data_IF_770643780721
#
_entry.id   IF_770643780721
#
_cell.length_a   1.000
_cell.length_b   1.000
_cell.length_c   1.000
_cell.angle_alpha   90.00
_cell.angle_beta   90.00
_cell.angle_gamma   90.00
#
_symmetry.space_group_name_H-M   'P 1'
#
loop_
_entity.id
_entity.type
_entity.pdbx_description
1 polymer ?
#
# COMPACT_ATOMS: atom_id res chain seq x y z
N UNK A 1 -3.38 11.43 20.67
CA UNK A 1 -3.04 12.92 19.70
C UNK A 1 -1.86 12.75 19.35
N UNK A 2 -0.81 12.39 18.58
CA UNK A 2 0.79 12.18 18.31
C UNK A 2 0.78 13.43 16.77
N UNK A 3 1.03 14.84 17.72
CA UNK A 3 2.81 15.17 18.11
C UNK A 3 3.36 15.66 17.15
N UNK A 4 2.83 16.80 16.41
CA UNK A 4 3.70 17.49 15.62
C UNK A 4 5.33 17.19 15.87
N UNK A 5 5.51 16.63 14.82
CA UNK A 5 7.25 16.74 14.65
C UNK A 5 7.82 18.31 13.68
N UNK A 6 8.91 19.05 13.82
CA UNK A 6 8.65 20.06 13.32
C UNK A 6 10.36 19.92 12.84
N UNK A 7 10.34 20.60 11.56
CA UNK A 7 11.86 20.37 10.38
C UNK A 7 12.42 21.71 10.36
N UNK A 8 13.85 21.01 10.07
CA UNK A 8 14.49 22.31 10.18
C UNK A 8 14.83 22.53 9.07
N UNK A 9 14.94 23.77 8.06
CA UNK A 9 14.74 24.50 7.27
C UNK A 9 15.58 25.23 7.04
N UNK A 10 17.15 25.31 6.25
CA UNK A 10 17.70 25.93 6.00
C UNK A 10 18.20 27.10 5.47
N UNK A 11 17.85 28.16 5.98
CA UNK A 11 17.40 29.76 5.01
C UNK A 11 19.01 30.34 6.43
N UNK A 12 19.37 30.88 4.85
CA UNK A 12 20.66 31.79 5.65
C UNK A 12 20.30 32.80 6.17
N UNK A 13 20.57 33.58 7.51
CA UNK A 13 20.97 34.30 8.03
C UNK A 13 20.05 35.46 9.28
N UNK A 14 18.67 34.61 9.27
CA UNK A 14 17.55 34.86 10.34
C UNK A 14 17.83 34.19 11.41
N UNK A 15 17.43 34.59 12.75
CA UNK A 15 17.24 33.82 14.02
C UNK A 15 16.10 32.40 13.72
N UNK A 16 16.40 31.10 13.60
CA UNK A 16 15.72 30.04 13.54
C UNK A 16 14.10 30.21 13.84
N UNK A 17 13.48 30.61 13.25
CA UNK A 17 11.79 30.86 13.83
C UNK A 17 10.90 29.41 13.22
N UNK A 18 11.42 28.32 14.23
CA UNK A 18 10.54 27.10 13.94
C UNK A 18 8.69 27.27 13.75
N UNK A 19 8.21 27.60 12.43
CA UNK A 19 7.13 27.65 12.07
C UNK A 19 6.65 26.04 12.26
N UNK A 20 5.60 25.96 12.75
CA UNK A 20 4.76 24.51 12.94
C UNK A 20 4.36 24.58 11.96
N UNK A 21 4.48 23.76 11.18
CA UNK A 21 3.48 23.13 10.14
C UNK A 21 2.75 21.99 10.72
N UNK A 22 1.51 22.45 10.63
CA UNK A 22 0.53 21.18 11.16
C UNK A 22 0.15 20.39 10.29
N UNK A 23 1.12 19.34 10.12
CA UNK A 23 1.05 17.95 9.15
C UNK A 23 -0.18 17.22 9.60
N UNK A 24 -0.79 17.57 10.48
CA UNK A 24 -1.98 16.22 10.33
C UNK A 24 -3.15 15.57 9.54
N UNK A 25 -3.82 16.84 8.96
CA UNK A 25 -4.89 16.93 7.81
C UNK A 25 -4.27 16.86 6.66
N UNK A 26 -2.99 17.19 6.16
CA UNK A 26 -2.22 16.69 5.00
C UNK A 26 -2.06 15.28 4.68
N UNK A 27 -1.01 15.07 5.45
CA UNK A 27 -0.87 13.36 6.00
C UNK A 27 -1.81 12.44 5.67
N UNK A 28 -2.73 12.41 6.83
CA UNK A 28 -4.38 11.57 6.81
C UNK A 28 -4.64 11.55 5.37
N UNK A 29 -4.91 12.68 5.03
CA UNK A 29 -5.61 12.22 3.31
C UNK A 29 -4.27 12.02 2.34
N UNK A 30 -3.52 12.23 2.42
CA UNK A 30 -2.09 11.87 1.64
C UNK A 30 -2.27 9.96 1.40
N UNK A 31 -1.95 10.04 3.04
CA UNK A 31 -2.00 8.22 3.55
C UNK A 31 -3.34 7.70 2.83
N UNK A 32 -4.40 8.00 2.75
CA UNK A 32 -6.21 7.52 2.10
C UNK A 32 -5.71 7.45 1.22
N UNK A 33 -5.42 8.49 0.63
CA UNK A 33 -5.12 8.34 -1.10
C UNK A 33 -4.16 7.25 -1.72
N UNK A 34 -3.37 7.16 -0.90
CA UNK A 34 -1.97 5.94 -1.01
C UNK A 34 -2.80 5.19 -0.66
N UNK A 35 -3.46 4.65 0.01
CA UNK A 35 -3.92 3.33 0.89
C UNK A 35 -4.88 2.71 0.04
N UNK A 36 -5.67 3.75 -0.89
CA UNK A 36 -6.89 3.30 -2.42
C UNK A 36 -6.16 2.84 -3.35
N UNK A 37 -4.91 3.70 -3.71
CA UNK A 37 -3.74 3.16 -4.49
C UNK A 37 -3.27 1.90 -4.87
N UNK A 38 -3.08 1.87 -3.36
CA UNK A 38 -2.20 0.42 -3.13
C UNK A 38 -3.01 -0.94 -3.05
N UNK A 39 -4.50 -0.40 -2.23
CA UNK A 39 -5.87 -1.47 -2.40
C UNK A 39 -6.16 -1.66 -4.22
N UNK A 40 -6.08 -0.48 -4.95
CA UNK A 40 -6.69 -0.66 -6.11
C UNK A 40 -5.79 -1.37 -7.23
N UNK A 41 -4.50 -1.63 -6.57
CA UNK A 41 -3.17 -2.51 -7.39
C UNK A 41 -3.56 -3.92 -7.27
N UNK A 42 -3.48 -4.02 -5.58
CA UNK A 42 -3.69 -5.46 -5.19
C UNK A 42 -4.67 -5.87 -5.53
N UNK A 43 -5.92 -5.23 -5.77
CA UNK A 43 -7.46 -5.87 -6.14
C UNK A 43 -7.61 -6.60 -7.37
N UNK A 44 -6.54 -5.34 -8.39
CA UNK A 44 -7.00 -5.70 -9.75
C UNK A 44 -5.73 -6.96 -10.24
N UNK A 45 -4.69 -7.38 -9.37
CA UNK A 45 -3.67 -8.53 -9.38
C UNK A 45 -4.10 -9.51 -8.58
N UNK A 46 -5.30 -9.37 -7.78
CA UNK A 46 -6.32 -10.53 -7.18
C UNK A 46 -6.95 -11.31 -8.43
N UNK A 47 -7.84 -10.36 -8.51
CA UNK A 47 -9.06 -10.35 -9.45
C UNK A 47 -8.34 -11.00 -10.94
N UNK A 48 -7.72 -10.23 -11.33
CA UNK A 48 -7.14 -10.59 -13.07
C UNK A 48 -6.37 -12.15 -12.64
N UNK A 49 -5.63 -12.43 -11.29
CA UNK A 49 -5.06 -13.76 -11.52
C UNK A 49 -5.79 -14.91 -11.11
N UNK A 50 -6.95 -15.14 -10.10
CA UNK A 50 -7.65 -15.68 -10.04
C UNK A 50 -8.69 -16.03 -10.78
N UNK A 51 -9.26 -15.06 -11.47
CA UNK A 51 -10.26 -15.04 -12.28
C UNK A 51 -10.54 -16.20 -13.28
N UNK A 52 -8.99 -15.94 -13.58
CA UNK A 52 -9.12 -17.04 -14.88
C UNK A 52 -8.77 -18.60 -14.54
N UNK A 53 -8.46 -18.89 -13.14
CA UNK A 53 -8.38 -20.48 -12.65
C UNK A 53 -9.80 -20.30 -12.03
N UNK A 54 -10.57 -19.70 -11.63
CA UNK A 54 -11.62 -19.91 -10.38
C UNK A 54 -13.25 -19.66 -11.24
N UNK A 55 -13.66 -20.38 -11.17
CA UNK A 55 -14.76 -20.01 -12.39
C UNK A 55 -16.11 -19.30 -10.58
N UNK A 56 -16.17 -18.41 -11.57
CA UNK A 56 -17.88 -18.07 -10.24
C UNK A 56 -16.97 -16.66 -9.17
N UNK A 57 -15.47 -16.74 -9.32
CA UNK A 57 -14.87 -15.72 -8.39
C UNK A 57 -15.48 -13.99 -8.61
N UNK A 58 -15.44 -13.68 -7.86
CA UNK A 58 -16.17 -12.07 -7.89
C UNK A 58 -15.52 -11.16 -7.64
N UNK A 59 -15.40 -9.92 -8.75
CA UNK A 59 -14.47 -8.70 -8.11
C UNK A 59 -15.39 -7.84 -6.87
N UNK A 60 -15.09 -7.95 -5.78
CA UNK A 60 -15.81 -7.13 -4.77
C UNK A 60 -15.26 -5.70 -4.52
N UNK A 61 -13.93 -5.36 -5.26
CA UNK A 61 -13.63 -4.20 -5.27
C UNK A 61 -13.26 -3.65 -4.35
N UNK A 62 -12.82 -2.20 -4.03
CA UNK A 62 -12.01 -1.42 -2.89
C UNK A 62 -12.95 -1.17 -1.88
N UNK A 63 -13.00 -1.65 -0.63
CA UNK A 63 -14.16 -0.98 0.51
C UNK A 63 -13.01 0.09 1.59
N UNK A 64 -13.64 1.21 1.46
CA UNK A 64 -13.48 1.68 2.69
C UNK A 64 -13.54 1.05 4.00
N UNK A 65 -13.25 0.99 5.22
CA UNK A 65 -12.89 0.64 6.69
C UNK A 65 -12.49 1.26 7.74
N UNK A 66 -12.86 1.69 8.86
CA UNK A 66 -12.43 1.95 9.95
C UNK A 66 -12.08 1.16 10.92
N UNK A 67 -11.09 0.02 10.70
CA UNK A 67 -10.58 -0.88 11.06
C UNK A 67 -8.84 -0.32 11.89
N UNK A 68 -8.73 -0.53 12.98
CA UNK A 68 -7.28 0.10 13.77
C UNK A 68 -6.33 -0.52 12.99
N UNK A 69 -6.58 -1.64 12.26
CA UNK A 69 -5.14 -2.34 11.92
C UNK A 69 -4.76 -1.26 10.53
N UNK A 70 -5.77 -0.41 10.27
CA UNK A 70 -5.54 0.55 9.00
C UNK A 70 -5.49 1.59 9.38
N UNK A 71 -6.26 2.56 10.91
CA UNK A 71 -5.54 3.82 10.92
C UNK A 71 -4.86 4.10 11.53
N UNK A 72 -3.90 2.86 12.75
CA UNK A 72 -2.96 3.07 13.61
C UNK A 72 -1.65 3.27 12.92
N UNK A 73 -1.64 2.94 11.62
CA UNK A 73 -0.16 3.52 10.62
C UNK A 73 0.26 4.34 10.27
N UNK A 74 1.32 4.53 10.19
CA UNK A 74 1.73 6.49 9.63
C UNK A 74 2.22 6.24 8.17
N UNK A 75 1.88 4.79 7.11
CA UNK A 75 2.44 4.51 6.19
C UNK A 75 0.90 3.86 5.61
N UNK A 76 0.91 3.98 4.49
CA UNK A 76 -0.77 3.61 3.44
C UNK A 76 -0.57 2.44 4.36
N UNK A 77 -1.93 1.23 4.25
CA UNK A 77 -2.00 0.24 4.68
C UNK A 77 -3.39 -0.21 4.07
N UNK A 78 -3.25 -1.67 3.82
CA UNK A 78 -5.13 -2.36 3.13
C UNK A 78 -4.97 -3.53 4.35
N UNK A 79 -6.22 -4.05 4.01
CA UNK A 79 -6.29 -5.39 4.56
C UNK A 79 -7.61 -6.69 3.25
N UNK A 80 -6.86 -7.23 2.54
CA UNK A 80 -7.33 -7.62 1.68
C UNK A 80 -7.82 -8.99 2.14
N UNK A 81 -9.32 -9.05 1.74
CA UNK A 81 -10.50 -10.49 2.17
C UNK A 81 -10.05 -10.87 0.19
N UNK A 82 -9.18 -12.09 0.80
CA UNK A 82 -9.07 -12.86 -0.13
C UNK A 82 -9.87 -14.16 -0.85
N UNK A 83 -10.53 -14.76 0.70
CA UNK A 83 -11.42 -15.64 0.47
C UNK A 83 -12.73 -16.14 1.31
N UNK A 84 -13.89 -16.68 1.52
CA UNK A 84 -14.62 -16.73 2.38
C UNK A 84 -14.72 -17.96 2.39
N UNK A 85 -14.18 -18.33 4.08
CA UNK A 85 -14.61 -19.63 4.66
C UNK A 85 -15.95 -20.33 4.46
N UNK A 86 -16.20 -18.84 4.75
CA UNK A 86 -17.86 -19.83 5.30
C UNK A 86 -18.43 -20.00 3.69
N UNK A 87 -18.37 -20.05 2.76
CA UNK A 87 -18.55 -20.62 1.30
C UNK A 87 -18.00 -21.67 1.17
N UNK A 88 -18.49 -22.74 1.27
CA UNK A 88 -17.77 -24.52 1.00
C UNK A 88 -16.99 -24.38 -0.23
N UNK A 89 -16.93 -23.74 -0.99
CA UNK A 89 -16.79 -23.76 -2.81
C UNK A 89 -15.35 -22.87 -2.23
N UNK A 90 -15.46 -22.02 -1.86
CA UNK A 90 -14.16 -21.18 -1.61
C UNK A 90 -12.97 -21.86 -0.19
N UNK A 91 -14.20 -22.39 0.85
CA UNK A 91 -13.01 -23.32 1.36
C UNK A 91 -12.36 -24.43 1.40
N UNK A 92 -13.11 -25.31 0.39
CA UNK A 92 -12.30 -26.29 -0.47
C UNK A 92 -11.34 -25.46 -1.59
N UNK A 93 -11.57 -24.86 -2.03
CA UNK A 93 -10.07 -23.77 -2.90
C UNK A 93 -9.06 -23.59 -1.43
N UNK A 94 -9.25 -23.12 -0.46
CA UNK A 94 -8.24 -22.44 0.56
C UNK A 94 -7.87 -23.80 1.03
N UNK A 95 -8.13 -24.71 0.64
CA UNK A 95 -7.47 -26.32 1.09
C UNK A 95 -6.27 -26.65 0.47
N UNK A 96 -6.31 -26.05 -1.18
CA UNK A 96 -5.41 -26.35 -2.19
C UNK A 96 -4.34 -25.53 -2.03
N UNK A 97 -2.99 -26.10 -1.65
CA UNK A 97 -1.76 -25.32 -1.66
C UNK A 97 -1.70 -24.50 -2.96
N UNK A 98 -2.45 -24.95 -4.15
CA UNK A 98 -2.01 -24.66 -5.34
C UNK A 98 -3.02 -23.00 -5.20
N UNK A 99 -3.97 -23.03 -4.93
CA UNK A 99 -4.95 -22.21 -4.82
C UNK A 99 -4.28 -20.90 -3.60
N UNK A 100 -3.46 -21.62 -2.66
CA UNK A 100 -3.30 -20.65 -1.96
C UNK A 100 -1.62 -19.82 -2.06
N UNK A 101 -0.90 -20.32 -2.70
CA UNK A 101 0.53 -20.04 -3.97
C UNK A 101 -0.63 -18.95 -4.94
N UNK A 102 -1.10 -19.15 -5.28
CA UNK A 102 -1.68 -18.43 -6.64
C UNK A 102 -1.62 -16.86 -5.76
N UNK A 103 -3.02 -17.28 -4.75
CA UNK A 103 -3.07 -15.98 -3.87
C UNK A 103 -1.56 -14.92 -3.96
N UNK A 104 -0.98 -15.73 -3.36
CA UNK A 104 0.34 -15.09 -2.65
C UNK A 104 1.04 -14.88 -3.66
N UNK A 105 1.35 -15.57 -4.73
CA UNK A 105 1.73 -14.56 -6.35
C UNK A 105 1.00 -13.67 -6.24
N UNK A 106 -0.08 -13.44 -6.63
CA UNK A 106 -1.22 -12.21 -6.71
C UNK A 106 -1.21 -11.00 -6.10
N UNK A 107 -0.68 -11.24 -4.63
CA UNK A 107 -0.57 -10.37 -3.28
C UNK A 107 0.92 -10.06 -3.83
N UNK A 108 1.93 -10.48 -3.93
CA UNK A 108 3.03 -9.75 -4.56
C UNK A 108 3.14 -8.75 -5.48
N UNK A 109 2.64 -9.50 -7.20
CA UNK A 109 2.38 -8.77 -8.31
C UNK A 109 1.80 -7.65 -7.60
N UNK A 110 0.34 -7.29 -6.89
CA UNK A 110 -0.35 -6.05 -6.48
C UNK A 110 0.80 -5.29 -5.85
N UNK A 111 1.53 -5.67 -5.23
CA UNK A 111 2.41 -5.00 -3.97
C UNK A 111 3.81 -4.14 -5.16
N UNK A 112 4.50 -5.19 -6.10
CA UNK A 112 5.25 -4.74 -7.02
C UNK A 112 4.80 -3.17 -7.87
N UNK A 113 3.73 -4.04 -8.49
CA UNK A 113 2.92 -3.40 -9.14
C UNK A 113 2.65 -1.33 -8.34
N UNK A 114 2.54 -1.60 -7.24
CA UNK A 114 2.18 -0.31 -6.41
C UNK A 114 3.33 -0.15 -6.12
N UNK A 115 4.76 -0.25 -5.55
CA UNK A 115 6.01 -0.13 -5.41
C UNK A 115 6.44 1.09 -7.18
N UNK A 116 6.66 -0.20 -7.68
CA UNK A 116 6.97 0.42 -9.05
C UNK A 116 6.26 1.72 -9.92
N UNK A 117 5.23 1.77 -9.60
CA UNK A 117 4.26 2.95 -9.75
C UNK A 117 4.66 4.62 -8.09
N UNK A 118 4.74 4.39 -7.67
CA UNK A 118 5.48 5.07 -6.58
C UNK A 118 7.09 5.21 -6.27
N UNK A 119 7.32 4.84 -7.51
CA UNK A 119 9.07 5.07 -7.02
C UNK A 119 9.20 6.61 -7.33
N UNK A 120 9.09 7.45 -5.87
CA UNK A 120 9.88 8.37 -5.28
C UNK A 120 11.07 8.44 -5.86
N UNK A 121 11.84 9.15 -6.30
CA UNK A 121 12.90 9.76 -6.56
C UNK A 121 13.94 8.53 -5.99
N UNK A 122 14.47 7.26 -6.00
CA UNK A 122 15.57 6.74 -4.79
C UNK A 122 16.42 7.38 -5.42
N UNK A 123 17.39 8.48 -4.85
CA UNK A 123 18.43 9.30 -4.87
C UNK A 123 19.16 8.35 -5.50
N UNK A 124 19.78 8.58 -6.71
CA UNK A 124 20.78 7.81 -7.68
C UNK A 124 21.83 8.33 -6.37
N UNK A 125 22.02 7.79 -5.53
CA UNK A 125 23.29 7.83 -4.89
C UNK A 125 24.52 6.84 -5.10
N UNK A 126 24.91 7.94 -6.11
CA UNK A 126 26.81 7.63 -6.96
C UNK A 126 26.85 6.68 -7.87
N UNK A 127 26.36 6.87 -9.03
CA UNK A 127 27.89 6.14 -9.91
C UNK A 127 28.86 7.30 -9.61
N UNK A 128 29.51 7.02 -9.15
CA UNK A 128 31.04 7.92 -9.24
C UNK A 128 31.61 7.35 -10.18
N UNK A 129 31.51 8.41 -11.33
CA UNK A 129 32.42 8.35 -12.76
C UNK A 129 33.54 8.24 -12.04
N UNK A 130 34.21 6.76 -12.29
CA UNK A 130 35.68 6.66 -13.12
C UNK A 130 35.99 7.18 -14.10
N UNK A 131 36.34 8.28 -13.74
CA UNK A 131 37.25 9.00 -15.06
C UNK A 131 38.09 10.06 -14.78
N UNK A 132 39.19 9.69 -14.27
CA UNK A 132 40.60 10.15 -14.45
C UNK A 132 41.69 9.48 -13.48
#
# INVERSE_FOLDING_TARGET
TYSSVKARTRGAGAPEELQSVDWTNVDIREKVQESRRFAASVQRALYGMLAAKTPGIRDRGVKKAFYVVLTGTSMPAILAEISFVSSPTDEDNLQSEVYRHQIAEALFKGIEQYTASHQVHLASTAAKTANR
#
